data_IF_470679024860
#
_entry.id   IF_470679024860
#
_cell.length_a   1.000
_cell.length_b   1.000
_cell.length_c   1.000
_cell.angle_alpha   90.00
_cell.angle_beta   90.00
_cell.angle_gamma   90.00
#
_symmetry.space_group_name_H-M   'P 1'
#
loop_
_entity.id
_entity.type
_entity.pdbx_description
1 polymer ?
#
# COMPACT_ATOMS: atom_id res chain seq x y z
N UNK A 1 -11.35 -17.50 -6.22
CA UNK A 1 -10.27 -17.40 -7.75
C UNK A 1 -11.66 -17.20 -8.47
N UNK A 2 -12.58 -17.97 -9.04
CA UNK A 2 -13.32 -17.93 -9.88
C UNK A 2 -14.49 -16.31 -10.00
N UNK A 3 -14.87 -15.79 -8.80
CA UNK A 3 -15.49 -14.88 -8.72
C UNK A 3 -15.20 -13.58 -9.27
N UNK A 4 -13.45 -13.59 -8.78
CA UNK A 4 -12.93 -11.99 -9.08
C UNK A 4 -12.43 -11.89 -11.04
N UNK A 5 -12.75 -12.91 -11.28
CA UNK A 5 -12.24 -13.15 -13.04
C UNK A 5 -13.48 -12.20 -13.96
N UNK A 6 -14.94 -12.66 -12.87
CA UNK A 6 -16.13 -12.16 -13.70
C UNK A 6 -16.61 -10.67 -13.47
N UNK A 7 -15.73 -10.28 -12.91
CA UNK A 7 -16.02 -8.82 -12.23
C UNK A 7 -15.41 -7.67 -13.58
N UNK A 8 -15.93 -6.74 -14.03
CA UNK A 8 -15.88 -6.06 -14.65
C UNK A 8 -15.23 -4.30 -13.83
N UNK A 9 -14.64 -4.36 -13.66
CA UNK A 9 -13.84 -3.49 -12.88
C UNK A 9 -12.75 -1.87 -13.43
N UNK A 10 -14.09 -0.90 -13.78
CA UNK A 10 -13.91 0.39 -14.29
C UNK A 10 -13.20 1.09 -13.35
N UNK A 11 -11.85 1.16 -12.48
CA UNK A 11 -11.78 1.74 -11.54
C UNK A 11 -9.43 2.27 -11.67
N UNK A 12 -9.35 3.36 -11.43
CA UNK A 12 -8.68 3.93 -11.03
C UNK A 12 -7.22 3.20 -10.31
N UNK A 13 -7.76 2.72 -8.99
CA UNK A 13 -7.37 2.16 -8.29
C UNK A 13 -7.83 1.23 -7.17
N UNK A 14 -7.19 0.26 -7.48
CA UNK A 14 -7.75 -0.47 -5.66
C UNK A 14 -6.68 -1.17 -4.73
N UNK A 15 -7.09 -1.02 -3.13
CA UNK A 15 -6.17 -1.07 -2.45
C UNK A 15 -6.38 -2.36 -1.93
N UNK A 16 -5.39 -3.30 -2.01
CA UNK A 16 -5.54 -4.65 -1.04
C UNK A 16 -5.03 -4.54 0.32
N UNK A 17 -5.66 -3.95 0.98
CA UNK A 17 -5.65 -4.23 2.15
C UNK A 17 -6.19 -5.64 3.41
N UNK A 18 -4.89 -6.82 2.62
CA UNK A 18 -4.52 -7.90 3.40
C UNK A 18 -2.80 -8.13 3.88
N UNK A 19 -2.86 -8.65 5.37
CA UNK A 19 -1.16 -8.99 5.17
C UNK A 19 -0.89 -10.25 4.21
N UNK A 20 0.28 -10.17 3.20
CA UNK A 20 0.96 -10.96 2.58
C UNK A 20 -0.40 -11.17 0.76
N UNK A 21 -0.69 -10.04 0.85
CA UNK A 21 -1.38 -9.55 -0.69
C UNK A 21 -0.36 -9.47 -1.97
N UNK A 22 0.82 -9.23 -1.39
CA UNK A 22 2.01 -9.19 -2.60
C UNK A 22 3.00 -10.35 -2.45
N UNK A 23 2.93 -11.84 -1.74
CA UNK A 23 3.88 -12.52 -1.39
C UNK A 23 3.18 -13.88 -2.23
N UNK A 24 3.87 -13.86 -3.16
CA UNK A 24 3.88 -15.70 -3.91
C UNK A 24 4.11 -16.95 -3.00
N UNK A 25 3.74 -17.85 -3.49
CA UNK A 25 3.88 -18.91 -2.36
C UNK A 25 5.16 -19.68 -2.85
N UNK A 26 6.40 -19.95 -2.31
CA UNK A 26 6.97 -20.81 -2.57
C UNK A 26 8.68 -19.96 -3.10
N UNK A 27 9.92 -19.90 -2.80
CA UNK A 27 11.42 -19.79 -2.96
C UNK A 27 11.53 -19.33 -5.07
N UNK A 28 10.86 -18.18 -4.98
CA UNK A 28 11.37 -17.76 -6.56
C UNK A 28 9.90 -17.48 -6.95
N UNK A 29 8.80 -17.17 -5.97
CA UNK A 29 6.95 -16.68 -6.36
C UNK A 29 7.31 -15.40 -7.25
N UNK A 30 6.89 -15.37 -7.82
CA UNK A 30 6.57 -13.85 -8.35
C UNK A 30 6.13 -12.85 -7.39
N UNK A 31 6.72 -11.54 -7.80
CA UNK A 31 6.31 -10.40 -7.00
C UNK A 31 4.59 -9.77 -6.81
N UNK A 32 3.90 -10.92 -7.34
CA UNK A 32 2.44 -11.08 -7.98
C UNK A 32 2.00 -11.66 -6.88
N UNK A 33 1.39 -12.14 -5.77
CA UNK A 33 0.45 -13.52 -5.76
C UNK A 33 -0.89 -13.95 -6.81
N UNK A 34 -1.56 -15.03 -7.18
CA UNK A 34 -2.07 -15.51 -8.04
C UNK A 34 -3.41 -14.24 -7.51
N UNK A 35 -3.79 -13.76 -6.56
CA UNK A 35 -4.56 -12.84 -6.64
C UNK A 35 -4.54 -11.49 -7.02
N UNK A 36 -2.89 -11.01 -7.02
CA UNK A 36 -2.92 -9.68 -7.47
C UNK A 36 -3.18 -9.51 -9.22
N UNK A 37 -2.89 -11.17 -10.01
CA UNK A 37 -3.23 -11.10 -11.35
C UNK A 37 -4.09 -11.35 -11.69
N UNK A 38 -4.96 -11.76 -10.55
CA UNK A 38 -6.69 -11.75 -10.74
C UNK A 38 -7.07 -10.36 -10.89
N UNK A 39 -6.69 -9.13 -10.18
CA UNK A 39 -6.82 -7.86 -10.18
C UNK A 39 -6.69 -7.02 -11.34
N UNK A 40 -5.87 -7.77 -11.81
CA UNK A 40 -5.11 -6.78 -13.36
C UNK A 40 -6.21 -7.54 -14.29
N UNK A 41 -6.44 -9.29 -14.14
CA UNK A 41 -7.52 -9.87 -15.06
C UNK A 41 -8.50 -8.66 -15.13
N UNK A 42 -8.95 -8.70 -14.10
CA UNK A 42 -10.48 -7.75 -14.01
C UNK A 42 -10.34 -6.43 -13.85
N UNK A 43 -8.96 -6.16 -14.54
CA UNK A 43 -8.98 -4.04 -15.17
C UNK A 43 -8.51 -3.58 -14.24
N UNK A 44 -7.95 -3.68 -13.03
CA UNK A 44 -7.11 -2.84 -12.24
C UNK A 44 -6.16 -2.12 -12.85
N UNK A 45 -5.97 -0.91 -12.95
CA UNK A 45 -5.20 -0.37 -13.56
C UNK A 45 -3.39 -0.42 -12.54
N UNK A 46 -3.60 -0.15 -11.35
CA UNK A 46 -2.66 -0.48 -10.25
C UNK A 46 -2.96 -0.86 -9.05
N UNK A 47 -2.14 -1.58 -8.12
CA UNK A 47 -2.56 -2.01 -6.84
C UNK A 47 -1.28 -1.29 -5.97
N UNK A 48 -2.09 -0.78 -4.74
CA UNK A 48 -0.91 -1.43 -3.70
C UNK A 48 -1.19 -2.52 -2.67
N UNK A 49 0.00 -2.77 -2.80
CA UNK A 49 0.00 -4.18 -2.25
C UNK A 49 1.73 -4.43 -0.39
N UNK A 50 1.05 -5.02 0.14
CA UNK A 50 2.01 -5.21 1.00
C UNK A 50 2.95 -7.10 0.91
N UNK A 51 4.19 -6.59 1.17
CA UNK A 51 5.21 -7.73 0.91
C UNK A 51 5.09 -8.46 2.05
N UNK A 52 4.85 -7.74 3.70
CA UNK A 52 5.14 -8.61 4.54
C UNK A 52 4.21 -8.01 5.62
N UNK A 53 3.89 -8.78 6.77
CA UNK A 53 2.99 -8.42 7.87
C UNK A 53 3.17 -6.29 7.85
N UNK A 54 2.50 -6.06 8.52
CA UNK A 54 2.31 -4.39 8.76
C UNK A 54 1.35 -4.23 9.96
N UNK A 55 2.13 -3.44 10.87
CA UNK A 55 1.70 -2.94 11.91
C UNK A 55 0.47 -2.01 11.75
N UNK A 56 -0.65 -2.30 12.40
CA UNK A 56 -2.20 -1.50 11.28
C UNK A 56 -2.53 -0.10 12.14
N UNK A 57 -1.54 0.80 12.98
CA UNK A 57 -1.25 2.05 13.25
C UNK A 57 -0.21 2.45 12.14
N UNK A 58 0.44 2.10 11.83
CA UNK A 58 1.35 2.85 10.78
C UNK A 58 1.26 2.69 9.56
N UNK A 59 0.16 1.56 8.80
CA UNK A 59 -0.53 0.97 8.08
C UNK A 59 -1.62 1.88 8.11
N UNK A 60 -2.33 1.76 8.98
CA UNK A 60 -3.65 3.38 8.66
C UNK A 60 -2.98 4.62 8.69
N UNK A 61 -1.81 5.16 8.84
CA UNK A 61 -1.07 5.81 8.92
C UNK A 61 -0.78 6.24 7.49
N UNK A 62 0.15 5.81 6.75
CA UNK A 62 0.58 5.80 4.86
C UNK A 62 -0.33 5.55 4.25
N UNK A 63 -1.84 4.84 4.63
CA UNK A 63 -2.65 4.52 3.60
C UNK A 63 -3.49 5.31 3.49
N UNK A 64 -3.74 6.62 4.74
CA UNK A 64 -4.55 7.47 5.10
C UNK A 64 -3.67 8.73 4.56
N UNK A 65 -2.65 8.87 4.62
CA UNK A 65 -1.33 10.11 4.41
C UNK A 65 -1.03 9.96 2.24
N UNK A 66 -1.31 8.30 2.50
CA UNK A 66 -1.47 8.68 0.74
C UNK A 66 -2.72 8.81 -0.26
N UNK A 67 -3.82 8.46 0.57
CA UNK A 67 -5.30 8.49 0.16
C UNK A 67 -5.25 10.31 0.13
N UNK A 68 -4.88 10.67 1.26
CA UNK A 68 -5.14 12.66 0.94
C UNK A 68 -4.31 12.75 0.16
N UNK A 69 -3.03 13.03 0.10
CA UNK A 69 -2.49 13.62 -0.80
C UNK A 69 -2.73 13.49 -2.47
N UNK A 70 -3.00 12.32 -2.52
CA UNK A 70 -3.70 11.53 -4.04
C UNK A 70 -4.99 12.98 -4.00
N UNK A 71 -5.85 13.15 -3.19
CA UNK A 71 -6.88 14.18 -3.03
C UNK A 71 -6.49 15.41 -3.32
N UNK A 72 -5.33 16.04 -2.78
CA UNK A 72 -4.78 17.18 -3.46
C UNK A 72 -3.83 17.47 -4.30
N UNK A 73 -3.25 16.58 -5.14
CA UNK A 73 -1.94 16.88 -5.62
C UNK A 73 -2.23 15.94 -6.92
N UNK A 74 -3.24 16.84 -7.64
CA UNK A 74 -3.41 16.53 -9.35
C UNK A 74 -2.10 16.77 -10.10
N UNK A 75 -2.10 15.45 -11.08
CA UNK A 75 -0.71 15.72 -12.33
C UNK A 75 0.41 14.82 -11.17
N UNK A 76 0.76 14.59 -10.13
CA UNK A 76 1.71 13.72 -9.68
C UNK A 76 1.19 12.30 -9.65
N UNK A 77 2.48 11.48 -9.85
CA UNK A 77 2.45 9.96 -10.23
C UNK A 77 2.53 9.77 -9.00
N UNK A 78 2.00 8.22 -8.82
CA UNK A 78 1.20 7.73 -7.68
C UNK A 78 2.43 6.91 -6.91
N UNK A 79 3.16 6.85 -7.65
CA UNK A 79 4.89 6.66 -7.42
C UNK A 79 4.94 7.26 -6.05
N UNK A 80 5.07 8.67 -6.71
CA UNK A 80 5.82 9.68 -5.74
C UNK A 80 5.30 9.82 -4.41
N UNK A 81 3.83 10.08 -4.45
CA UNK A 81 3.05 9.92 -3.54
C UNK A 81 2.69 8.98 -2.54
N UNK A 82 3.37 7.88 -2.79
CA UNK A 82 3.51 6.77 -2.01
C UNK A 82 4.93 7.02 -1.15
N UNK A 83 5.84 7.50 -2.27
CA UNK A 83 7.43 7.99 -1.12
C UNK A 83 6.88 9.29 -0.27
N UNK A 84 6.23 9.77 -0.78
CA UNK A 84 5.90 11.51 0.52
C UNK A 84 5.45 10.75 1.53
N UNK A 85 4.29 9.84 1.09
CA UNK A 85 3.70 9.10 2.97
C UNK A 85 4.87 8.64 3.43
N UNK A 86 5.79 7.71 2.66
CA UNK A 86 6.50 7.27 3.61
C UNK A 86 7.30 7.75 4.16
N UNK A 87 7.68 8.75 3.68
CA UNK A 87 8.75 9.90 4.56
C UNK A 87 7.72 10.77 5.55
N UNK A 88 6.31 11.11 5.34
CA UNK A 88 5.66 11.77 6.39
C UNK A 88 5.09 10.55 7.51
N UNK A 89 5.63 9.07 7.31
CA UNK A 89 5.81 8.04 8.36
C UNK A 89 7.07 7.61 9.34
N UNK A 90 8.29 8.27 8.76
CA UNK A 90 9.73 8.31 8.53
C UNK A 90 10.12 9.09 9.85
N UNK A 91 9.55 10.34 8.99
CA UNK A 91 10.02 11.76 10.06
C UNK A 91 8.52 12.11 11.25
N UNK A 92 7.54 11.15 11.47
CA UNK A 92 6.67 11.35 12.33
C UNK A 92 6.87 10.73 13.61
N UNK A 93 6.15 11.34 14.33
CA UNK A 93 6.22 11.06 16.32
C UNK A 93 6.37 9.72 16.74
N UNK A 94 5.97 8.49 15.23
CA UNK A 94 6.15 7.10 15.65
C UNK A 94 4.52 6.63 16.50
N UNK A 95 4.66 5.76 17.07
CA UNK A 95 3.74 5.19 17.88
C UNK A 95 3.44 6.03 19.18
N UNK A 96 2.45 6.65 19.40
CA UNK A 96 1.96 7.37 20.87
C UNK A 96 0.96 6.83 21.78
N UNK A 97 1.51 6.13 23.38
CA UNK A 97 0.82 5.18 24.17
C UNK A 97 -0.85 6.28 24.42
N UNK A 98 -1.63 6.19 23.80
CA UNK A 98 -3.34 6.41 24.06
C UNK A 98 -3.23 7.09 25.49
N UNK A 99 -2.70 6.72 26.47
CA UNK A 99 -3.24 6.93 28.15
C UNK A 99 -2.12 8.17 28.70
N UNK A 100 -1.15 7.72 28.03
CA UNK A 100 0.25 8.71 28.72
C UNK A 100 0.54 9.90 27.82
N UNK A 101 0.56 9.97 26.23
CA UNK A 101 0.33 10.77 25.23
C UNK A 101 1.82 10.93 24.92
N UNK A 102 2.64 9.42 24.81
CA UNK A 102 4.29 9.57 24.69
C UNK A 102 4.46 8.66 23.99
N UNK A 103 5.98 8.71 22.97
CA UNK A 103 5.82 8.01 21.90
C UNK A 103 6.26 6.92 22.84
N UNK A 104 5.94 5.76 22.18
CA UNK A 104 6.72 4.56 22.51
C UNK A 104 7.69 3.62 21.77
N UNK A 105 7.70 4.24 20.51
CA UNK A 105 8.45 3.75 19.29
C UNK A 105 8.59 4.53 18.08
N UNK A 106 9.53 4.82 17.34
CA UNK A 106 9.18 5.47 16.21
C UNK A 106 8.93 4.49 15.02
N UNK A 107 8.64 5.16 13.75
CA UNK A 107 8.12 4.31 12.63
C UNK A 107 9.06 4.76 11.60
N UNK A 108 10.78 5.00 11.94
CA UNK A 108 11.57 5.41 10.90
C UNK A 108 12.14 4.09 10.41
N UNK A 109 12.12 2.83 11.15
CA UNK A 109 12.38 1.13 10.91
C UNK A 109 11.79 1.00 9.93
N UNK A 110 12.18 0.30 8.73
CA UNK A 110 11.48 -0.16 7.35
C UNK A 110 10.69 -0.49 7.58
N UNK A 111 10.43 -1.53 8.78
CA UNK A 111 9.16 -2.84 8.77
C UNK A 111 7.88 -2.09 8.66
N UNK A 112 7.80 -0.36 8.81
CA UNK A 112 6.39 0.02 9.18
C UNK A 112 5.95 0.68 8.25
N UNK A 113 6.99 1.10 7.02
CA UNK A 113 6.61 1.76 5.53
C UNK A 113 6.75 0.60 4.32
N UNK A 114 8.32 0.63 4.22
CA UNK A 114 8.86 -0.74 3.23
C UNK A 114 7.86 -2.03 3.11
N UNK A 115 7.24 -2.31 3.18
CA UNK A 115 6.54 -2.92 2.96
C UNK A 115 5.40 -2.99 1.74
N UNK A 116 5.21 -1.65 1.66
CA UNK A 116 3.80 -1.13 0.52
C UNK A 116 4.63 -0.56 -0.70
N UNK A 117 3.78 -1.61 -1.62
CA UNK A 117 4.60 -1.12 -3.03
C UNK A 117 3.26 -1.36 -3.13
N UNK A 118 3.63 -0.21 -4.93
CA UNK A 118 2.49 0.18 -5.74
C UNK A 118 3.19 -0.72 -6.94
N UNK A 119 2.14 -1.56 -7.61
CA UNK A 119 2.64 -2.72 -9.19
C UNK A 119 1.48 -2.01 -10.04
N UNK A 120 1.72 -1.90 -11.35
CA UNK A 120 1.28 -1.29 -12.20
C UNK A 120 1.42 0.11 -12.88
N UNK A 121 0.59 0.95 -13.28
CA UNK A 121 0.68 2.07 -14.11
C UNK A 121 1.12 3.08 -12.90
N UNK A 122 2.28 3.40 -12.74
CA UNK A 122 2.54 4.41 -11.77
C UNK A 122 3.02 6.24 -11.99
N UNK A 123 3.10 5.90 -13.27
CA UNK A 123 2.74 7.20 -14.18
C UNK A 123 1.32 7.81 -14.62
N UNK A 124 0.62 8.96 -15.13
CA UNK A 124 -0.70 9.30 -15.61
C UNK A 124 -0.04 9.48 -16.77
N UNK A 125 -0.63 8.78 -17.68
CA UNK A 125 -0.90 9.14 -18.55
C UNK A 125 -2.23 8.41 -19.28
#
# INVERSE_FOLDING_TARGET
MGEVLGLRLDADWRVLSACNSGAGEGAGAEAISGLGRAFFYAGARSLLVSNWPVETTSARLLTTTLFRKQSTSAGVARAELLRQAMIEVIDGPGYEDPVSDKTVFSYAHPIFWAPFTIVGKGSLD
#
